data_IF_216543085222
#
_entry.id   IF_216543085222
#
_cell.length_a   1.000
_cell.length_b   1.000
_cell.length_c   1.000
_cell.angle_alpha   90.00
_cell.angle_beta   90.00
_cell.angle_gamma   90.00
#
_symmetry.space_group_name_H-M   'P 1'
#
loop_
_entity.id
_entity.type
_entity.pdbx_description
1 polymer ?
#
# COMPACT_ATOMS: atom_id res chain seq x y z
N UNK A 1 -2.28 18.48 66.86
CA UNK A 1 -3.36 17.95 66.35
C UNK A 1 -3.56 18.65 65.19
N UNK A 2 -3.08 18.52 63.37
CA UNK A 2 -3.16 19.61 62.86
C UNK A 2 -3.03 18.81 61.19
N UNK A 3 -2.54 17.86 61.56
CA UNK A 3 -2.28 17.31 59.94
C UNK A 3 -3.15 16.08 59.56
N UNK A 4 -4.01 15.17 60.39
CA UNK A 4 -5.34 14.19 59.88
C UNK A 4 -6.15 15.38 59.68
N UNK A 5 -6.42 16.40 60.27
CA UNK A 5 -7.35 17.29 59.50
C UNK A 5 -7.75 17.93 58.18
N UNK A 6 -6.23 18.42 57.82
CA UNK A 6 -5.82 18.87 56.29
C UNK A 6 -5.85 17.89 55.77
N UNK A 7 -5.88 16.62 55.36
CA UNK A 7 -6.05 15.55 54.74
C UNK A 7 -7.38 15.46 54.61
N UNK A 8 -8.39 15.52 55.51
CA UNK A 8 -9.61 15.34 55.74
C UNK A 8 -10.54 16.47 55.06
N UNK A 9 -9.93 17.54 54.85
CA UNK A 9 -10.31 18.71 54.34
C UNK A 9 -10.20 18.87 52.56
N UNK A 10 -9.38 17.70 52.42
CA UNK A 10 -9.10 17.37 50.90
C UNK A 10 -9.40 16.70 49.79
N UNK A 11 -9.81 15.60 50.42
CA UNK A 11 -11.16 14.95 49.93
C UNK A 11 -11.62 15.29 48.69
N UNK A 12 -12.24 16.52 48.84
CA UNK A 12 -12.75 16.78 47.24
C UNK A 12 -11.84 17.40 46.32
N UNK A 13 -10.75 17.46 46.94
CA UNK A 13 -9.83 17.79 45.71
C UNK A 13 -8.70 16.06 44.99
N UNK A 14 -9.02 15.38 46.20
CA UNK A 14 -8.69 13.78 45.80
C UNK A 14 -10.08 13.25 44.68
N UNK A 15 -10.91 13.56 45.11
CA UNK A 15 -12.42 12.86 44.06
C UNK A 15 -12.28 13.74 43.25
N UNK A 16 -11.83 14.98 42.82
CA UNK A 16 -11.74 15.29 41.55
C UNK A 16 -10.28 15.01 40.72
N UNK A 17 -9.45 14.72 41.35
CA UNK A 17 -8.02 13.99 41.15
C UNK A 17 -8.05 12.99 40.12
N UNK A 18 -9.22 12.19 40.64
CA UNK A 18 -9.28 10.96 40.48
C UNK A 18 -10.63 10.73 39.63
N UNK A 19 -11.45 11.66 39.19
CA UNK A 19 -12.50 11.98 38.38
C UNK A 19 -11.75 12.49 37.37
N UNK A 20 -10.95 13.51 37.14
CA UNK A 20 -9.80 13.36 36.16
C UNK A 20 -9.11 12.14 35.27
N UNK A 21 -8.69 11.28 36.57
CA UNK A 21 -7.69 10.46 35.92
C UNK A 21 -8.77 9.29 35.39
N UNK A 22 -9.70 8.82 35.48
CA UNK A 22 -10.85 8.35 34.95
C UNK A 22 -11.03 8.58 33.57
N UNK A 23 -11.26 9.91 33.62
CA UNK A 23 -11.84 10.74 32.15
C UNK A 23 -10.35 10.58 31.73
N UNK A 24 -9.12 11.21 31.75
CA UNK A 24 -8.17 10.75 30.55
C UNK A 24 -7.77 9.05 30.28
N UNK A 25 -8.23 8.46 30.84
CA UNK A 25 -8.52 7.15 30.59
C UNK A 25 -9.14 6.37 29.35
N UNK A 26 -10.14 7.33 29.20
CA UNK A 26 -11.42 7.31 28.46
C UNK A 26 -10.95 7.81 27.26
N UNK A 27 -10.50 8.77 26.69
CA UNK A 27 -9.59 9.55 25.80
C UNK A 27 -8.58 8.95 25.29
N UNK A 28 -8.59 8.40 24.06
CA UNK A 28 -7.51 7.99 23.33
C UNK A 28 -6.44 8.91 23.06
N UNK A 29 -5.01 8.50 23.36
CA UNK A 29 -4.16 9.24 23.57
C UNK A 29 -3.94 10.36 22.20
N UNK A 30 -3.72 9.92 20.81
CA UNK A 30 -3.90 10.64 19.71
C UNK A 30 -4.41 12.00 19.96
N UNK A 31 -5.93 11.74 20.60
CA UNK A 31 -6.97 13.04 20.41
C UNK A 31 -6.51 14.29 21.84
N UNK A 32 -5.42 13.87 22.83
CA UNK A 32 -4.85 14.77 23.79
C UNK A 32 -3.54 14.99 23.01
N UNK A 33 -3.15 14.49 22.21
CA UNK A 33 -1.64 14.77 21.00
C UNK A 33 -2.05 16.04 20.02
N UNK A 34 -3.62 15.73 19.66
CA UNK A 34 -3.47 16.75 18.84
C UNK A 34 -4.26 18.17 19.06
N UNK A 35 -4.63 17.87 20.22
CA UNK A 35 -5.60 18.91 21.23
C UNK A 35 -3.91 19.94 21.92
N UNK A 36 -2.99 19.33 22.16
CA UNK A 36 -2.11 20.07 22.37
C UNK A 36 -0.95 21.09 21.50
N UNK A 37 -1.40 20.70 19.90
CA UNK A 37 -0.80 21.64 19.09
C UNK A 37 0.65 21.11 18.81
N UNK A 38 0.90 20.06 19.24
CA UNK A 38 2.68 19.60 18.75
C UNK A 38 2.51 18.34 17.96
N UNK A 39 1.59 17.75 17.58
CA UNK A 39 1.17 16.38 16.78
C UNK A 39 0.21 16.44 15.28
N UNK A 40 0.61 17.86 14.71
CA UNK A 40 0.31 17.93 13.43
C UNK A 40 0.45 16.56 12.76
N UNK A 41 -0.21 15.43 13.07
CA UNK A 41 -0.12 14.25 11.75
C UNK A 41 0.65 15.12 10.26
N UNK A 42 1.85 14.95 10.50
CA UNK A 42 2.35 15.37 8.79
C UNK A 42 2.00 14.82 7.74
N UNK A 43 1.25 14.93 7.15
CA UNK A 43 1.02 14.33 5.53
C UNK A 43 1.94 13.69 4.91
N UNK A 44 2.06 12.46 4.76
CA UNK A 44 2.90 12.12 3.54
C UNK A 44 2.76 12.59 2.07
N UNK A 45 1.63 12.47 1.91
CA UNK A 45 0.94 12.69 0.47
C UNK A 45 -0.53 12.99 0.32
N UNK A 46 -1.07 13.33 -0.61
CA UNK A 46 -2.25 13.31 -0.85
C UNK A 46 -2.85 12.46 -2.02
N UNK A 47 -3.56 11.73 -2.09
CA UNK A 47 -4.49 10.73 -3.51
C UNK A 47 -5.39 11.28 -3.51
N UNK A 48 -6.68 11.85 -4.61
CA UNK A 48 -7.36 12.19 -4.66
C UNK A 48 -8.33 12.90 -4.51
N UNK A 49 -7.37 13.94 -3.33
CA UNK A 49 -7.88 14.52 -2.68
C UNK A 49 -8.38 14.51 -1.45
N UNK A 50 -7.75 13.22 -1.17
CA UNK A 50 -7.33 12.71 0.37
C UNK A 50 -6.15 12.92 0.82
N UNK A 51 -6.08 13.34 2.03
CA UNK A 51 -4.65 13.13 3.16
C UNK A 51 -3.93 12.06 3.97
N UNK A 52 -2.89 11.30 2.99
CA UNK A 52 -2.93 10.38 3.58
C UNK A 52 -1.72 10.55 5.15
N UNK A 53 -1.98 10.75 6.65
CA UNK A 53 -1.23 11.08 7.53
C UNK A 53 -0.15 10.32 7.35
N UNK A 54 1.14 10.34 7.97
CA UNK A 54 2.61 9.83 8.72
C UNK A 54 2.27 8.31 9.46
N UNK A 55 1.14 8.63 10.33
CA UNK A 55 0.46 7.88 11.29
C UNK A 55 -0.03 6.45 10.77
N UNK A 56 -1.28 6.67 9.82
CA UNK A 56 -2.11 5.86 8.90
C UNK A 56 -0.94 5.08 7.99
N UNK A 57 0.00 5.97 7.01
CA UNK A 57 1.05 5.02 6.48
C UNK A 57 1.63 4.31 7.12
N UNK A 58 2.40 4.55 8.30
CA UNK A 58 3.50 3.29 8.99
C UNK A 58 2.64 2.74 9.93
N UNK A 59 1.09 2.77 10.42
CA UNK A 59 0.40 1.82 10.87
C UNK A 59 -0.02 0.83 10.14
N UNK A 60 -0.24 1.02 8.44
CA UNK A 60 -0.20 -0.06 7.41
C UNK A 60 0.76 -0.42 7.29
N UNK A 61 2.09 -0.19 7.45
CA UNK A 61 3.82 -0.70 6.87
C UNK A 61 3.55 -1.73 7.89
N UNK A 62 3.41 -1.06 9.39
CA UNK A 62 3.99 -2.38 10.54
C UNK A 62 2.87 -3.48 10.29
N UNK A 63 1.43 -3.04 10.16
CA UNK A 63 0.89 -3.93 9.65
C UNK A 63 1.10 -5.19 9.10
N UNK A 64 1.27 -5.26 7.74
CA UNK A 64 1.70 -5.58 6.85
C UNK A 64 3.32 -6.82 6.97
N UNK A 65 3.91 -5.67 7.96
CA UNK A 65 4.99 -6.68 8.62
C UNK A 65 4.72 -7.39 9.75
N UNK A 66 3.87 -7.34 10.57
CA UNK A 66 3.34 -7.89 11.92
C UNK A 66 2.76 -9.21 10.70
N UNK A 67 2.42 -9.19 9.81
CA UNK A 67 1.72 -10.54 9.02
C UNK A 67 3.03 -11.00 8.48
N UNK A 68 4.20 -10.82 8.25
CA UNK A 68 5.15 -11.85 7.45
C UNK A 68 5.80 -10.96 6.39
N UNK A 69 5.23 -9.90 5.80
CA UNK A 69 5.58 -9.10 4.32
C UNK A 69 6.75 -8.46 4.99
N UNK A 70 7.74 -8.81 4.43
CA UNK A 70 8.98 -7.88 4.36
C UNK A 70 9.61 -7.66 3.03
N UNK A 71 10.79 -6.89 3.18
CA UNK A 71 11.94 -6.23 2.10
C UNK A 71 11.69 -4.67 1.71
N UNK A 72 12.62 -4.01 1.08
CA UNK A 72 12.32 -2.65 0.54
C UNK A 72 11.34 -2.28 -0.10
N UNK A 73 10.56 -3.02 -0.61
CA UNK A 73 9.86 -2.59 -1.74
C UNK A 73 8.48 -2.79 -0.55
N UNK A 74 7.97 -3.29 0.57
CA UNK A 74 7.28 -3.42 1.33
C UNK A 74 6.27 -1.81 1.52
N UNK A 75 7.06 -0.53 1.47
CA UNK A 75 6.80 0.57 1.84
C UNK A 75 5.93 0.75 0.68
N UNK A 76 6.75 1.22 -0.87
CA UNK A 76 6.01 1.19 -2.10
C UNK A 76 4.51 0.12 -2.27
N UNK A 77 4.41 -0.73 -2.46
CA UNK A 77 3.34 -2.05 -2.03
C UNK A 77 2.51 -1.74 -1.18
N UNK A 78 2.67 -1.25 -0.10
CA UNK A 78 1.71 -0.35 0.40
C UNK A 78 1.35 0.77 0.35
N UNK A 79 2.08 1.91 -0.02
CA UNK A 79 1.53 2.97 -0.97
C UNK A 79 0.96 2.96 -2.16
N UNK A 80 0.91 1.94 -2.88
CA UNK A 80 0.03 1.75 -4.22
C UNK A 80 -0.79 1.06 -3.62
N UNK A 81 -1.14 0.80 -2.63
CA UNK A 81 -2.52 -0.37 -2.09
C UNK A 81 -3.82 0.89 -1.80
N UNK A 82 -2.61 1.93 -0.72
CA UNK A 82 -3.42 2.92 -0.12
C UNK A 82 -3.82 3.63 -1.61
N UNK A 83 -2.43 3.90 -2.62
CA UNK A 83 -3.78 4.80 -3.86
C UNK A 83 -4.50 4.71 -4.43
N UNK A 84 -4.76 2.57 -4.24
CA UNK A 84 -5.43 2.14 -5.64
C UNK A 84 -6.45 2.29 -4.60
N UNK A 85 -6.80 1.70 -3.22
CA UNK A 85 -7.92 1.69 -2.88
C UNK A 85 -8.71 3.43 -2.63
N UNK A 86 -7.99 4.49 -2.15
CA UNK A 86 -8.77 5.82 -2.61
C UNK A 86 -9.02 5.93 -3.98
N UNK A 87 -8.56 5.59 -5.02
CA UNK A 87 -8.84 6.00 -6.20
C UNK A 87 -10.04 5.47 -6.54
N UNK A 88 -10.20 4.11 -6.42
CA UNK A 88 -10.89 2.79 -7.22
C UNK A 88 -11.82 2.65 -6.10
N UNK A 89 -12.07 2.81 -4.83
CA UNK A 89 -13.18 2.13 -4.17
C UNK A 89 -14.68 2.85 -4.36
N UNK A 90 -14.63 3.98 -4.88
CA UNK A 90 -15.79 4.44 -5.46
C UNK A 90 -16.42 4.20 -6.66
N UNK A 91 -15.28 3.03 -7.55
CA UNK A 91 -15.37 2.66 -8.68
C UNK A 91 -15.90 1.28 -8.43
N UNK A 92 -15.39 0.53 -7.41
CA UNK A 92 -15.90 -0.54 -6.88
C UNK A 92 -17.37 -0.48 -6.18
N UNK A 93 -17.83 0.40 -5.37
CA UNK A 93 -19.24 0.40 -5.39
C UNK A 93 -19.57 0.71 -6.33
N UNK A 94 -19.51 1.41 -7.12
CA UNK A 94 -20.82 1.72 -8.17
C UNK A 94 -20.86 0.19 -9.37
N UNK A 95 -19.53 -0.30 -9.41
CA UNK A 95 -19.75 -1.61 -10.31
C UNK A 95 -20.44 -2.61 -9.47
N UNK A 96 -20.28 -2.65 -8.09
CA UNK A 96 -21.09 -3.68 -7.05
C UNK A 96 -19.72 -4.58 -6.93
N UNK A 97 -18.67 -4.33 -6.88
CA UNK A 97 -17.58 -5.13 -7.15
C UNK A 97 -17.15 -5.29 -5.22
N UNK A 98 -18.04 -6.47 -5.38
CA UNK A 98 -17.80 -7.28 -3.33
C UNK A 98 -17.40 -8.15 -3.34
N UNK A 99 -16.77 -8.57 -2.28
CA UNK A 99 -15.70 -10.36 -2.17
C UNK A 99 -16.64 -10.87 -1.01
N UNK A 100 -17.55 -12.11 -1.10
CA UNK A 100 -18.21 -12.65 -0.62
C UNK A 100 -17.46 -13.79 0.62
N UNK A 101 -17.71 -13.99 2.11
CA UNK A 101 -17.55 -14.35 2.59
C UNK A 101 -16.78 -15.88 2.35
N UNK A 102 -17.85 -16.55 1.59
CA UNK A 102 -17.76 -17.81 0.80
C UNK A 102 -16.72 -17.43 -0.60
N UNK A 103 -16.53 -16.95 -1.22
CA UNK A 103 -15.55 -16.66 -2.10
C UNK A 103 -14.65 -16.08 -1.22
N UNK A 104 -14.23 -15.70 -0.24
CA UNK A 104 -12.70 -15.83 0.79
C UNK A 104 -12.48 -16.75 1.12
N UNK A 105 -13.46 -17.63 1.68
CA UNK A 105 -13.18 -18.91 1.79
C UNK A 105 -12.81 -19.94 0.81
N UNK A 106 -13.02 -20.07 0.00
CA UNK A 106 -12.74 -20.67 -1.86
C UNK A 106 -11.50 -20.16 -2.35
N UNK A 107 -10.56 -19.17 -1.97
CA UNK A 107 -10.02 -18.55 -2.06
C UNK A 107 -8.54 -18.63 -0.90
N UNK A 108 -8.95 -19.24 0.01
CA UNK A 108 -8.03 -19.61 1.12
C UNK A 108 -7.80 -21.18 1.32
N UNK A 109 -8.93 -21.63 1.03
CA UNK A 109 -9.11 -23.76 1.21
C UNK A 109 -9.90 -24.45 -0.15
N UNK A 110 -10.06 -23.62 -0.67
CA UNK A 110 -11.25 -24.27 -2.07
C UNK A 110 -10.07 -23.64 -3.36
N UNK A 111 -10.64 -24.18 -4.48
CA UNK A 111 -10.09 -24.18 -5.65
C UNK A 111 -10.06 -22.67 -6.53
N UNK A 112 -10.87 -22.01 -6.32
CA UNK A 112 -10.57 -20.05 -6.44
C UNK A 112 -8.99 -19.89 -6.89
N UNK A 113 -8.75 -19.33 -8.16
CA UNK A 113 -7.86 -18.80 -8.28
C UNK A 113 -7.90 -17.70 -8.50
N UNK A 114 -6.41 -16.86 -7.67
CA UNK A 114 -6.31 -15.47 -7.55
C UNK A 114 -4.91 -15.34 -7.88
N UNK A 115 -4.44 -14.42 -8.89
CA UNK A 115 -2.92 -14.51 -8.60
C UNK A 115 -2.42 -13.60 -7.96
N UNK A 116 -2.93 -13.15 -6.66
CA UNK A 116 -2.16 -12.76 -5.84
C UNK A 116 -2.03 -13.97 -4.44
N UNK A 117 -3.10 -14.17 -3.79
CA UNK A 117 -2.94 -15.43 -3.26
C UNK A 117 -2.22 -16.52 -3.73
N UNK A 118 -1.78 -16.96 -5.48
CA UNK A 118 -0.84 -17.37 -5.67
C UNK A 118 0.24 -17.08 -5.46
N UNK A 119 0.73 -15.72 -5.93
CA UNK A 119 2.34 -15.21 -5.36
C UNK A 119 2.25 -15.23 -4.07
N UNK A 120 1.44 -14.54 -3.18
CA UNK A 120 1.92 -14.28 -1.79
C UNK A 120 1.87 -15.23 -0.70
N UNK A 121 1.05 -16.43 -0.75
CA UNK A 121 1.15 -17.33 -0.05
C UNK A 121 1.80 -18.66 -0.85
N UNK A 122 0.32 -19.18 -1.77
CA UNK A 122 0.59 -20.73 -2.15
C UNK A 122 1.96 -20.77 -3.34
N UNK A 123 2.41 -20.26 -4.20
CA UNK A 123 3.33 -20.10 -4.99
C UNK A 123 3.56 -21.81 -5.76
N UNK A 124 3.94 -22.91 -4.66
CA UNK A 124 3.10 -24.24 -5.58
C UNK A 124 2.39 -24.92 -4.79
N UNK A 125 2.22 -26.60 -4.73
CA UNK A 125 1.40 -27.26 -4.41
C UNK A 125 1.87 -27.81 -2.78
N UNK A 126 2.50 -27.76 -2.03
CA UNK A 126 3.10 -27.68 -0.56
C UNK A 126 2.76 -26.57 -0.32
N UNK A 127 3.61 -25.48 -0.47
CA UNK A 127 2.97 -23.91 0.06
C UNK A 127 1.34 -23.87 0.23
N UNK A 128 0.99 -24.33 -1.18
CA UNK A 128 -0.62 -23.97 -0.82
C UNK A 128 -1.36 -24.90 0.39
N UNK A 129 -0.64 -26.09 0.78
CA UNK A 129 -1.18 -26.47 2.00
C UNK A 129 -0.72 -26.50 3.10
N UNK A 130 0.94 -25.86 2.83
CA UNK A 130 1.36 -25.46 4.72
C UNK A 130 0.36 -24.04 4.59
N UNK A 131 -0.11 -22.76 3.99
CA UNK A 131 -1.12 -22.08 4.04
C UNK A 131 -2.66 -22.11 4.52
N UNK A 132 -2.40 -23.21 3.78
CA UNK A 132 -4.16 -23.92 4.45
C UNK A 132 -4.17 -24.47 5.70
N UNK A 133 -3.13 -25.21 6.24
CA UNK A 133 -3.04 -25.27 7.39
C UNK A 133 -2.79 -24.20 8.53
N UNK A 134 -2.26 -23.18 8.14
CA UNK A 134 -1.90 -22.00 8.68
C UNK A 134 -3.02 -20.78 8.91
N UNK A 135 -3.86 -21.22 7.87
CA UNK A 135 -5.44 -19.86 8.13
C UNK A 135 -6.13 -20.78 8.71
N UNK A 136 -6.15 -22.04 9.00
CA UNK A 136 -7.17 -23.20 9.47
C UNK A 136 -6.57 -22.92 11.27
N UNK A 137 -5.76 -22.93 11.42
CA UNK A 137 -4.89 -22.60 12.90
C UNK A 137 -4.77 -21.44 13.43
N UNK A 138 -5.33 -20.48 12.74
CA UNK A 138 -5.64 -19.28 13.66
C UNK A 138 -6.90 -19.05 13.86
N UNK A 139 -7.94 -19.92 13.49
CA UNK A 139 -9.34 -19.62 14.09
C UNK A 139 -9.19 -20.26 15.65
N UNK A 140 -7.98 -21.33 15.80
CA UNK A 140 -8.81 -21.91 17.36
C UNK A 140 -7.89 -21.10 18.55
N UNK A 141 -7.32 -19.57 17.89
CA UNK A 141 -6.85 -18.83 19.13
C UNK A 141 -7.62 -17.27 18.67
N UNK A 142 -7.19 -16.76 19.82
CA UNK A 142 -8.19 -15.56 19.77
C UNK A 142 -7.16 -14.01 19.23
N UNK A 143 -5.83 -14.48 19.15
CA UNK A 143 -4.73 -13.49 18.67
C UNK A 143 -4.80 -14.07 17.04
N UNK A 144 -4.61 -15.55 16.56
CA UNK A 144 -5.41 -16.14 15.39
C UNK A 144 -6.19 -15.36 14.24
N UNK A 145 -7.26 -15.10 15.31
CA UNK A 145 -8.78 -14.79 14.82
C UNK A 145 -8.63 -13.39 13.98
N UNK A 146 -7.74 -12.22 15.16
CA UNK A 146 -7.11 -11.03 14.61
C UNK A 146 -6.45 -10.72 13.93
N UNK A 147 -5.16 -11.65 13.50
CA UNK A 147 -4.15 -12.17 12.36
C UNK A 147 -4.94 -12.02 11.42
N UNK A 148 -5.80 -13.39 11.36
CA UNK A 148 -6.93 -13.71 9.83
C UNK A 148 -7.78 -12.42 9.52
N UNK A 149 -8.24 -11.76 10.41
CA UNK A 149 -8.74 -10.48 10.38
C UNK A 149 -8.24 -9.51 9.30
N UNK A 150 -6.85 -9.09 9.71
CA UNK A 150 -5.87 -8.35 9.00
C UNK A 150 -5.32 -8.73 7.65
N UNK A 151 -5.54 -9.83 7.30
CA UNK A 151 -5.34 -11.07 6.44
C UNK A 151 -6.59 -10.52 5.37
N UNK A 152 -7.74 -10.91 5.78
CA UNK A 152 -9.01 -10.95 5.24
C UNK A 152 -9.52 -9.23 4.63
N UNK A 153 -8.75 -8.52 5.39
CA UNK A 153 -9.09 -7.16 4.78
C UNK A 153 -8.05 -6.87 3.45
N UNK A 154 -6.62 -7.27 3.88
CA UNK A 154 -5.93 -6.94 2.73
C UNK A 154 -6.27 -8.11 1.66
N UNK A 155 -6.60 -9.20 1.65
CA UNK A 155 -6.76 -10.25 0.83
C UNK A 155 -7.86 -9.69 0.03
N UNK A 156 -9.18 -8.81 0.52
CA UNK A 156 -10.39 -8.44 0.02
C UNK A 156 -10.12 -7.37 -1.03
N UNK A 157 -9.14 -6.41 -0.06
CA UNK A 157 -8.95 -5.27 -0.99
C UNK A 157 -7.59 -5.53 -2.37
N UNK A 158 -6.81 -6.44 -2.38
CA UNK A 158 -6.13 -6.90 -3.39
C UNK A 158 -7.21 -7.97 -4.78
N UNK A 159 -7.96 -8.55 -4.04
CA UNK A 159 -9.02 -9.70 -4.95
C UNK A 159 -10.13 -7.88 -6.03
N UNK A 160 -10.45 -6.95 -5.16
CA UNK A 160 -11.43 -5.89 -5.86
C UNK A 160 -10.84 -5.82 -6.90
N UNK A 161 -9.48 -5.56 -6.71
CA UNK A 161 -8.31 -4.64 -7.31
C UNK A 161 -8.63 -6.08 -8.58
N UNK A 162 -8.19 -7.07 -8.88
CA UNK A 162 -8.21 -8.65 -9.25
C UNK A 162 -9.04 -8.32 -10.46
N UNK A 163 -10.84 -8.39 -9.91
CA UNK A 163 -11.90 -7.88 -10.40
C UNK A 163 -12.08 -7.24 -11.37
N UNK A 164 -11.67 -6.02 -10.81
CA UNK A 164 -11.39 -5.06 -11.76
C UNK A 164 -10.63 -4.99 -12.97
N UNK A 165 -9.36 -5.51 -12.63
CA UNK A 165 -8.73 -5.42 -13.63
C UNK A 165 -8.59 -6.54 -15.25
N UNK A 166 -9.78 -8.05 -14.52
CA UNK A 166 -10.24 -8.82 -15.31
C UNK A 166 -11.04 -8.00 -16.31
N UNK A 167 -12.11 -7.17 -15.71
CA UNK A 167 -13.06 -6.41 -16.41
C UNK A 167 -12.72 -5.28 -17.86
N UNK A 168 -11.49 -4.79 -16.98
CA UNK A 168 -10.84 -4.13 -17.77
C UNK A 168 -10.30 -4.78 -18.83
N UNK A 169 -9.74 -5.94 -18.55
CA UNK A 169 -9.07 -6.62 -19.95
C UNK A 169 -10.11 -6.96 -20.93
N UNK A 170 -11.02 -7.40 -19.71
CA UNK A 170 -12.55 -8.32 -21.14
C UNK A 170 -12.90 -7.45 -22.20
N UNK A 171 -13.10 -5.87 -21.59
CA UNK A 171 -13.55 -4.80 -21.56
C UNK A 171 -12.47 -4.16 -23.19
N UNK A 172 -11.76 -4.12 -22.96
CA UNK A 172 -10.11 -4.21 -24.14
C UNK A 172 -11.03 -5.32 -25.47
N UNK A 173 -10.96 -4.62 -27.15
CA UNK A 173 -11.04 -4.83 -27.88
C UNK A 173 -10.24 -4.45 -29.14
N UNK A 174 -8.94 -5.45 -29.61
CA UNK A 174 -8.68 -5.11 -30.74
C UNK A 174 -9.39 -5.32 -32.26
N UNK A 175 -9.20 -4.19 -33.19
CA UNK A 175 -9.83 -4.40 -34.87
C UNK A 175 -8.98 -4.90 -35.24
N UNK A 176 -9.45 -5.48 -36.47
CA UNK A 176 -8.64 -6.08 -37.73
C UNK A 176 -7.51 -4.98 -37.83
N UNK A 177 -7.49 -3.58 -38.16
CA UNK A 177 -6.51 -2.53 -38.47
C UNK A 177 -5.28 -2.50 -37.53
N UNK A 178 -5.08 -2.82 -36.35
CA UNK A 178 -4.38 -2.58 -35.26
C UNK A 178 -3.16 -4.07 -35.27
N UNK A 179 -4.73 -5.07 -35.57
CA UNK A 179 -3.65 -6.13 -35.79
C UNK A 179 -3.03 -6.45 -36.64
N UNK A 180 -3.34 -5.69 -38.54
CA UNK A 180 -2.73 -5.63 -39.38
C UNK A 180 -1.65 -4.77 -39.21
N UNK A 181 -1.50 -3.95 -38.37
CA UNK A 181 -0.45 -2.70 -38.14
C UNK A 181 0.26 -3.28 -37.46
N UNK A 182 0.07 -4.06 -36.26
CA UNK A 182 1.56 -5.12 -35.43
C UNK A 182 2.41 -6.41 -36.17
N UNK A 183 1.36 -6.37 -37.28
CA UNK A 183 1.51 -7.84 -37.63
C UNK A 183 3.04 -7.15 -38.92
N UNK A 184 2.87 -6.37 -39.02
CA UNK A 184 3.11 -5.28 -40.42
C UNK A 184 4.49 -4.43 -39.99
N UNK A 185 4.54 -4.26 -38.63
CA UNK A 185 5.54 -3.78 -37.71
C UNK A 185 6.55 -4.88 -36.73
N UNK A 186 6.07 -6.19 -36.85
CA UNK A 186 6.88 -7.27 -36.23
C UNK A 186 7.75 -8.07 -37.38
N UNK A 187 7.04 -8.29 -38.71
CA UNK A 187 7.77 -8.92 -39.98
C UNK A 187 8.61 -7.67 -40.91
N UNK A 188 8.01 -6.29 -40.53
CA UNK A 188 9.19 -5.26 -41.45
C UNK A 188 9.98 -4.93 -41.00
N UNK A 189 10.80 -6.14 -40.88
CA UNK A 189 12.49 -5.90 -40.72
C UNK A 189 13.58 -5.53 -41.40
N UNK A 190 14.22 -4.40 -40.84
CA UNK A 190 14.84 -3.54 -42.21
C UNK A 190 16.49 -3.96 -41.17
N UNK A 191 17.56 -4.39 -42.36
CA UNK A 191 18.85 -4.82 -42.20
C UNK A 191 19.63 -3.77 -42.39
N UNK A 192 20.47 -3.05 -41.50
CA UNK A 192 20.80 -1.88 -41.52
C UNK A 192 22.07 -1.94 -41.43
N UNK A 193 22.90 -1.63 -42.11
CA UNK A 193 24.55 -1.80 -42.20
C UNK A 193 25.36 -0.26 -41.61
N UNK A 194 25.38 0.24 -40.59
CA UNK A 194 25.97 1.85 -40.46
C UNK A 194 27.22 1.53 -40.04
N UNK A 195 28.12 2.72 -39.92
CA UNK A 195 29.43 2.86 -38.85
C UNK A 195 28.84 4.00 -38.27
N UNK A 196 29.31 3.74 -36.52
CA UNK A 196 29.33 4.48 -35.79
C UNK A 196 30.51 5.43 -34.58
N UNK A 197 30.38 6.31 -34.83
CA UNK A 197 31.89 7.10 -34.24
C UNK A 197 31.18 7.57 -33.14
N UNK A 198 32.03 6.49 -32.19
CA UNK A 198 30.79 6.62 -30.76
C UNK A 198 31.42 8.05 -29.84
N UNK A 199 31.30 8.67 -29.26
CA UNK A 199 32.08 9.90 -28.41
C UNK A 199 32.91 9.82 -27.59
N UNK A 200 33.01 9.02 -27.21
CA UNK A 200 34.70 8.38 -26.68
C UNK A 200 35.22 7.93 -27.25
N UNK A 201 35.27 7.87 -28.72
CA UNK A 201 36.67 7.77 -29.76
C UNK A 201 36.66 8.95 -30.28
N UNK A 202 36.34 10.07 -29.83
CA UNK A 202 36.40 11.53 -30.42
C UNK A 202 37.87 11.75 -29.36
N UNK A 203 39.05 11.98 -29.59
CA UNK A 203 40.31 12.90 -28.80
C UNK A 203 39.37 14.12 -27.93
N UNK A 204 40.00 14.68 -27.22
CA UNK A 204 39.37 15.82 -26.54
C UNK A 204 40.10 16.80 -27.21
N UNK A 205 41.75 16.72 -27.93
CA UNK A 205 41.89 17.28 -28.49
C UNK A 205 41.86 17.48 -29.90
N UNK A 206 41.02 16.45 -30.49
CA UNK A 206 39.81 16.89 -32.08
C UNK A 206 38.91 17.73 -31.66
N UNK A 207 38.38 18.46 -30.27
CA UNK A 207 37.27 19.09 -30.36
C UNK A 207 38.25 20.18 -29.40
N UNK A 208 37.58 21.76 -30.31
CA UNK A 208 37.70 22.67 -29.76
C UNK A 208 36.16 23.32 -29.01
N UNK A 209 36.50 23.87 -27.76
CA UNK A 209 35.25 24.53 -26.88
C UNK A 209 35.94 26.15 -26.70
N UNK A 210 34.92 26.80 -27.25
CA UNK A 210 35.10 27.75 -27.16
C UNK A 210 34.60 28.54 -25.46
N UNK A 211 35.14 30.05 -24.59
CA UNK A 211 34.40 30.33 -23.97
C UNK A 211 32.92 30.40 -24.36
N UNK A 212 32.75 31.23 -25.33
CA UNK A 212 31.38 31.02 -26.17
C UNK A 212 30.14 30.32 -26.46
N UNK A 213 31.15 29.07 -26.42
CA UNK A 213 30.44 27.83 -26.53
C UNK A 213 30.01 27.48 -25.13
N UNK A 214 30.53 27.28 -23.98
CA UNK A 214 30.25 26.99 -22.45
C UNK A 214 29.07 28.49 -22.80
N UNK A 215 29.59 29.75 -22.64
CA UNK A 215 28.36 30.41 -22.25
C UNK A 215 26.86 30.61 -22.80
N UNK A 216 26.61 29.78 -23.90
CA UNK A 216 25.59 29.61 -24.59
C UNK A 216 24.72 28.37 -24.23
N UNK A 217 25.71 26.89 -23.73
CA UNK A 217 25.54 25.69 -22.84
C UNK A 217 24.51 26.28 -21.83
N UNK A 218 25.30 27.66 -20.96
CA UNK A 218 25.05 27.79 -19.39
C UNK A 218 23.80 28.55 -19.38
N UNK A 219 23.18 29.18 -21.15
CA UNK A 219 22.39 30.09 -20.61
C UNK A 219 21.07 29.62 -21.47
N UNK A 220 21.46 28.43 -21.72
CA UNK A 220 20.31 27.51 -22.64
C UNK A 220 19.31 26.74 -21.61
#
# INVERSE_FOLDING_TARGET
MAMIEQIRNRQGLLLAMIGIGMLGFLVPYDAVLALMGQGAARDVGSVGGESISAIDYRMEVDERRRLGFSGDQLQDEVWADLTANIVLDDTYDALGLEVTDAEFQEMLFGTLDSPYMGRAFYSNGENKTFWQQNFGAMLNTDEGKMNLLSYKRLIIAKRKKEKMDALLSDALYTNSIEGKYDYINTEKKAEIKYVAKLYKNINDDEVSVSESDVKRYYNA
#
